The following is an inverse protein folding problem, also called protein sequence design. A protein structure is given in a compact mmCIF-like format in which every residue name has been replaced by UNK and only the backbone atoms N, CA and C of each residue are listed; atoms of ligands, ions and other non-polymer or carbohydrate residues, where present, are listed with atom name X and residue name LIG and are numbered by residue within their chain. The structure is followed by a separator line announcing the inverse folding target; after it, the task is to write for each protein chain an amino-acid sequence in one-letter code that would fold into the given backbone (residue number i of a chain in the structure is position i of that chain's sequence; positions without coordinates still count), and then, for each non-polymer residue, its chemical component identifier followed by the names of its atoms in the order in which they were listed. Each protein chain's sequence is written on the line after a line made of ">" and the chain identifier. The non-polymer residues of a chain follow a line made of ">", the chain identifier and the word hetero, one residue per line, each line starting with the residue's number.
data_IF_673297916454
#
_entry.id   IF_673297916454
#
_cell.length_a   1.000
_cell.length_b   1.000
_cell.length_c   1.000
_cell.angle_alpha   90.00
_cell.angle_beta   90.00
_cell.angle_gamma   90.00
#
_symmetry.space_group_name_H-M   'P 1'
#
loop_
_entity.id
_entity.type
_entity.pdbx_description
1 polymer ?
#
# COMPACT_ATOMS: atom_id res chain seq x y z
N UNK A 1 -15.54 -6.87 -3.71
CA UNK A 1 -14.78 -7.77 -5.32
C UNK A 1 -13.51 -7.71 -4.83
N UNK A 2 -13.06 -7.07 -4.56
CA UNK A 2 -11.16 -7.15 -4.19
C UNK A 2 -11.24 -8.32 -2.90
N UNK A 3 -11.83 -8.32 -2.13
CA UNK A 3 -11.62 -8.98 -0.60
C UNK A 3 -11.72 -10.62 -0.72
N UNK A 4 -12.46 -10.89 -2.33
CA UNK A 4 -12.85 -12.03 -2.78
C UNK A 4 -11.31 -12.50 -3.91
N UNK A 5 -11.10 -11.70 -4.38
CA UNK A 5 -9.57 -11.75 -5.91
C UNK A 5 -8.52 -11.83 -4.70
N UNK A 6 -8.54 -10.76 -3.31
CA UNK A 6 -7.29 -10.80 -2.27
C UNK A 6 -6.99 -12.59 -1.81
N UNK A 7 -8.17 -12.74 -1.21
CA UNK A 7 -8.05 -14.10 -0.89
C UNK A 7 -7.62 -15.13 -1.94
N UNK A 8 -7.96 -15.07 -3.62
CA UNK A 8 -7.76 -16.25 -4.48
C UNK A 8 -5.77 -15.93 -4.72
N UNK A 9 -5.72 -14.31 -4.40
CA UNK A 9 -3.94 -13.71 -4.68
C UNK A 9 -3.16 -15.07 -2.99
N UNK A 10 -3.92 -14.87 -2.16
CA UNK A 10 -3.15 -15.11 -0.81
C UNK A 10 -3.23 -16.93 -1.16
N UNK A 11 -4.18 -17.56 -1.37
CA UNK A 11 -4.16 -18.75 -1.64
C UNK A 11 -2.96 -19.14 -2.66
N UNK A 12 -2.99 -18.66 -3.58
CA UNK A 12 -1.98 -18.52 -4.71
C UNK A 12 -0.59 -18.47 -4.34
N UNK A 13 -0.72 -17.12 -3.45
CA UNK A 13 1.00 -16.34 -2.72
C UNK A 13 1.65 -17.60 -2.18
N UNK A 14 0.48 -18.66 -1.66
CA UNK A 14 1.10 -19.47 -0.52
C UNK A 14 1.46 -20.96 -1.76
N UNK A 15 1.11 -20.81 -2.64
CA UNK A 15 2.07 -21.86 -3.67
C UNK A 15 3.17 -21.01 -3.91
N UNK A 16 2.97 -20.36 -4.45
CA UNK A 16 4.46 -19.54 -4.80
C UNK A 16 5.26 -19.58 -3.79
N UNK A 17 5.11 -19.33 -2.18
CA UNK A 17 6.15 -19.64 -1.31
C UNK A 17 6.57 -20.55 -1.32
N UNK A 18 5.54 -22.05 -1.40
CA UNK A 18 6.21 -23.40 -1.47
C UNK A 18 7.12 -24.16 -2.21
N UNK A 19 6.98 -23.24 -3.68
CA UNK A 19 7.75 -23.65 -4.79
C UNK A 19 8.92 -22.96 -4.79
N UNK A 20 9.22 -22.04 -4.24
CA UNK A 20 10.54 -21.34 -3.98
C UNK A 20 11.24 -21.87 -2.75
N UNK A 21 10.54 -22.28 -1.62
CA UNK A 21 11.04 -23.45 -0.26
C UNK A 21 11.91 -24.61 -1.19
N UNK A 22 10.87 -25.10 -1.75
CA UNK A 22 11.26 -26.44 -2.64
C UNK A 22 12.21 -26.25 -3.69
N UNK A 23 12.24 -24.88 -4.56
CA UNK A 23 13.75 -24.95 -5.08
C UNK A 23 14.74 -24.74 -4.04
N UNK A 24 14.86 -24.05 -3.32
CA UNK A 24 15.48 -23.55 -2.24
C UNK A 24 16.71 -24.95 -1.62
N UNK A 25 14.92 -25.51 -1.22
CA UNK A 25 15.41 -27.01 -0.72
C UNK A 25 16.45 -28.35 -1.58
N UNK A 26 16.08 -28.16 -2.95
CA UNK A 26 16.24 -29.03 -4.14
C UNK A 26 17.98 -28.56 -4.46
N UNK A 27 18.08 -27.37 -4.35
CA UNK A 27 19.27 -26.95 -4.51
C UNK A 27 19.39 -26.51 -6.37
N UNK A 28 18.36 -26.35 -6.90
CA UNK A 28 18.11 -25.53 -8.07
C UNK A 28 18.79 -24.83 -8.22
N UNK A 29 19.56 -24.51 -9.93
CA UNK A 29 20.69 -23.57 -10.61
C UNK A 29 20.13 -22.24 -10.49
N UNK A 30 20.84 -21.50 -10.45
CA UNK A 30 20.37 -19.74 -10.26
C UNK A 30 19.31 -19.48 -11.26
N UNK A 31 19.59 -20.28 -12.78
CA UNK A 31 18.51 -19.77 -13.87
C UNK A 31 17.11 -20.62 -13.23
N UNK A 32 16.95 -21.65 -12.87
CA UNK A 32 15.89 -22.14 -12.49
C UNK A 32 14.77 -21.53 -11.22
N UNK A 33 16.10 -21.24 -10.44
CA UNK A 33 15.65 -20.38 -8.96
C UNK A 33 14.97 -18.81 -9.51
N UNK A 34 15.92 -18.44 -10.64
CA UNK A 34 15.58 -16.83 -11.13
C UNK A 34 14.13 -16.93 -11.70
N UNK A 35 13.70 -17.93 -12.43
CA UNK A 35 12.29 -18.07 -12.39
C UNK A 35 11.43 -18.15 -12.03
N UNK A 36 11.10 -19.21 -10.74
CA UNK A 36 10.42 -19.14 -9.59
C UNK A 36 10.48 -17.37 -8.97
N UNK A 37 11.71 -16.63 -8.79
CA UNK A 37 11.70 -15.85 -8.10
C UNK A 37 10.53 -14.43 -9.20
N UNK A 38 10.94 -14.47 -10.60
CA UNK A 38 10.05 -13.77 -11.42
C UNK A 38 8.60 -13.92 -11.59
N UNK A 39 8.41 -15.15 -11.54
CA UNK A 39 7.17 -15.49 -11.32
C UNK A 39 6.49 -15.01 -10.22
N UNK A 40 7.16 -15.26 -8.69
CA UNK A 40 7.01 -14.97 -7.44
C UNK A 40 6.89 -13.18 -7.68
N UNK A 41 7.60 -12.08 -8.27
CA UNK A 41 7.35 -10.49 -8.31
C UNK A 41 6.16 -10.69 -9.42
N UNK A 42 5.81 -11.28 -10.58
CA UNK A 42 4.72 -11.00 -11.37
C UNK A 42 3.42 -11.20 -10.34
N UNK A 43 3.44 -12.20 -9.86
CA UNK A 43 2.61 -12.55 -8.67
C UNK A 43 2.20 -10.95 -7.92
N UNK A 44 3.12 -10.80 -6.83
CA UNK A 44 3.02 -9.62 -6.25
C UNK A 44 2.48 -8.41 -7.50
N UNK A 45 3.04 -8.66 -8.34
CA UNK A 45 2.51 -7.12 -9.46
C UNK A 45 1.35 -7.07 -9.57
N UNK A 46 0.67 -8.08 -9.57
CA UNK A 46 -0.80 -8.80 -9.38
C UNK A 46 -1.70 -7.89 -8.35
N UNK A 47 -1.24 -8.16 -6.97
CA UNK A 47 -1.92 -7.55 -6.23
C UNK A 47 -2.02 -5.92 -6.20
N UNK A 48 -0.66 -5.62 -6.60
CA UNK A 48 -0.83 -4.01 -6.93
C UNK A 48 -1.68 -3.43 -8.14
N UNK A 49 -2.19 -4.33 -9.01
CA UNK A 49 -3.18 -3.92 -10.00
C UNK A 49 -4.78 -4.23 -9.20
N UNK A 50 -4.42 -5.29 -8.59
CA UNK A 50 -5.80 -5.33 -7.59
C UNK A 50 -6.57 -4.01 -7.33
N UNK A 51 -4.93 -3.48 -6.19
CA UNK A 51 -5.56 -2.52 -5.45
C UNK A 51 -5.76 -1.10 -6.05
N UNK A 52 -5.10 -0.85 -7.45
CA UNK A 52 -5.42 0.25 -8.48
C UNK A 52 -7.01 0.32 -8.39
N UNK A 53 -7.11 -0.86 -8.93
CA UNK A 53 -8.68 -1.32 -9.46
C UNK A 53 -9.38 -1.17 -8.15
N UNK A 54 -8.87 -1.50 -7.13
CA UNK A 54 -9.78 -1.60 -6.23
C UNK A 54 -9.87 -0.12 -5.50
N UNK A 55 -8.65 0.95 -5.44
CA UNK A 55 -9.00 2.80 -5.49
C UNK A 55 -9.45 3.40 -5.59
N UNK A 56 -9.67 2.60 -7.11
CA UNK A 56 -10.95 3.71 -8.14
C UNK A 56 -12.06 2.91 -7.77
N UNK A 57 -12.54 2.41 -7.43
CA UNK A 57 -13.78 1.91 -6.77
C UNK A 57 -14.24 2.23 -5.44
N UNK A 58 -13.50 2.15 -4.70
CA UNK A 58 -13.65 2.34 -3.34
C UNK A 58 -12.10 2.53 -2.73
N UNK A 59 -11.51 3.52 -2.45
CA UNK A 59 -10.34 3.67 -2.06
C UNK A 59 -10.68 3.80 -0.29
N UNK A 60 -11.51 4.05 0.39
CA UNK A 60 -11.93 4.03 1.56
C UNK A 60 -11.92 2.62 1.97
N UNK A 61 -12.46 1.14 1.11
CA UNK A 61 -12.16 0.20 1.32
C UNK A 61 -10.48 -0.20 1.41
N UNK A 62 -9.68 -0.18 0.80
CA UNK A 62 -8.25 -0.12 0.99
C UNK A 62 -8.26 0.72 2.21
N UNK A 63 -7.88 1.62 2.79
CA UNK A 63 -7.23 2.48 3.48
C UNK A 63 -7.65 1.74 5.43
N UNK A 64 -8.94 1.31 5.13
CA UNK A 64 -9.37 1.23 6.59
C UNK A 64 -8.66 -0.31 6.97
N UNK A 65 -8.87 -1.29 5.79
CA UNK A 65 -8.41 -2.51 5.96
C UNK A 65 -9.20 -3.50 6.14
N UNK A 66 -10.82 -3.26 5.89
CA UNK A 66 -11.61 -3.93 6.18
C UNK A 66 -11.46 -5.21 5.40
N UNK A 67 -10.51 -5.27 3.89
CA UNK A 67 -10.24 -6.41 3.23
C UNK A 67 -9.58 -7.54 4.27
N UNK A 68 -8.57 -6.88 5.40
CA UNK A 68 -7.68 -7.57 6.55
C UNK A 68 -8.47 -7.87 7.57
N UNK A 69 -7.03 -8.57 8.30
CA UNK A 69 -7.86 -9.45 9.61
C UNK A 69 -7.34 -8.63 10.60
N UNK A 70 -7.98 -8.43 11.54
CA UNK A 70 -7.70 -7.25 12.59
C UNK A 70 -6.59 -7.50 12.77
N UNK A 71 -5.83 -8.40 13.08
CA UNK A 71 -3.94 -8.53 13.40
C UNK A 71 -2.87 -7.78 12.45
N UNK A 72 -4.15 -8.08 10.88
CA UNK A 72 -2.47 -7.31 10.19
C UNK A 72 -2.87 -5.83 9.79
N UNK A 73 -4.05 -5.61 9.85
CA UNK A 73 -4.53 -4.00 10.21
C UNK A 73 -3.81 -3.49 11.04
N UNK A 74 -3.04 -3.64 12.13
CA UNK A 74 -2.32 -3.40 13.31
C UNK A 74 -1.37 -2.46 12.56
N UNK A 75 -0.71 -3.21 11.08
CA UNK A 75 0.41 -2.99 10.53
C UNK A 75 0.26 -2.42 9.24
N UNK A 76 -0.78 -2.01 8.74
CA UNK A 76 -1.52 -1.51 7.61
C UNK A 76 -0.73 0.01 7.93
N UNK A 77 -0.20 1.27 6.59
CA UNK A 77 -0.20 1.93 6.23
C UNK A 77 -0.94 2.23 5.30
N UNK A 78 -0.96 3.44 4.53
CA UNK A 78 -2.07 3.92 3.77
C UNK A 78 -2.19 2.98 2.47
N UNK A 79 -1.68 1.90 2.07
CA UNK A 79 -1.27 0.62 0.55
C UNK A 79 -1.07 -0.31 0.93
N UNK A 80 -0.44 -0.46 2.25
CA UNK A 80 -0.02 -2.05 3.09
C UNK A 80 1.18 -1.93 3.78
N UNK A 81 1.97 -2.50 3.77
CA UNK A 81 2.85 -2.26 4.88
C UNK A 81 3.84 -1.06 4.44
N UNK A 82 4.62 -0.39 5.64
CA UNK A 82 6.09 0.45 5.35
C UNK A 82 6.70 -0.15 4.71
N UNK A 83 7.19 0.57 3.28
CA UNK A 83 8.72 -0.64 2.77
C UNK A 83 9.89 -0.19 4.05
N UNK A 84 9.84 1.20 4.76
CA UNK A 84 11.25 0.91 5.56
C UNK A 84 11.36 -0.14 6.71
N UNK A 85 10.07 -0.32 7.17
CA UNK A 85 10.25 -1.23 8.19
C UNK A 85 10.29 -2.52 7.71
N UNK A 86 10.09 -2.73 6.59
CA UNK A 86 10.15 -4.23 6.14
C UNK A 86 11.32 -4.60 5.55
N UNK A 87 12.17 -3.70 4.92
CA UNK A 87 13.84 -3.67 4.88
C UNK A 87 14.13 -3.96 5.51
N UNK A 88 14.04 -3.09 6.94
CA UNK A 88 14.60 -3.10 8.57
C UNK A 88 14.65 -4.72 9.16
N UNK A 89 13.31 -5.17 9.22
CA UNK A 89 13.17 -6.68 9.40
C UNK A 89 13.70 -7.67 8.76
N UNK A 90 14.00 -7.51 7.37
CA UNK A 90 14.87 -8.22 6.33
C UNK A 90 15.80 -8.05 6.43
N UNK A 91 16.54 -7.16 6.35
CA UNK A 91 18.53 -6.93 6.88
C UNK A 91 18.96 -7.72 7.45
N UNK A 92 18.79 -8.37 8.52
CA UNK A 92 19.75 -9.75 9.11
C UNK A 92 18.98 -11.03 8.65
N UNK A 93 18.10 -10.77 7.90
CA UNK A 93 18.23 -12.24 7.66
C UNK A 93 19.07 -13.07 6.20
N UNK A 94 19.34 -11.50 5.50
CA UNK A 94 19.64 -12.01 4.20
C UNK A 94 21.16 -12.58 4.00
N UNK A 95 22.18 -12.57 4.87
CA UNK A 95 23.58 -13.21 5.30
C UNK A 95 23.63 -14.31 4.15
N UNK A 96 25.25 -14.28 3.51
CA UNK A 96 25.93 -13.25 3.09
C UNK A 96 25.78 -12.17 2.81
N UNK A 97 26.08 -10.87 3.04
CA UNK A 97 26.00 -9.79 2.49
C UNK A 97 27.27 -9.26 2.03
N UNK A 98 27.76 -8.61 0.34
CA UNK A 98 28.84 -7.68 0.71
C UNK A 98 28.73 -5.92 1.13
N UNK A 99 29.06 -5.55 1.66
CA UNK A 99 29.35 -4.33 1.77
C UNK A 99 28.55 -3.13 1.16
N UNK A 100 29.11 -3.19 0.09
CA UNK A 100 28.25 -2.60 -1.45
C UNK A 100 26.91 -2.86 -1.35
N UNK A 101 26.08 -3.66 -0.92
CA UNK A 101 24.70 -4.26 -0.93
C UNK A 101 24.50 -3.93 0.05
N UNK A 102 25.09 -3.71 1.52
CA UNK A 102 24.45 -3.76 2.71
C UNK A 102 24.24 -2.03 2.57
N UNK A 103 24.90 -1.16 2.11
CA UNK A 103 25.06 0.39 1.20
C UNK A 103 23.83 0.71 0.92
N UNK A 104 23.73 0.12 -0.26
CA UNK A 104 22.25 -0.47 -1.11
C UNK A 104 21.30 0.09 -0.60
N UNK A 105 21.24 -1.41 0.41
CA UNK A 105 19.99 -1.99 1.03
C UNK A 105 19.45 -0.37 2.21
N UNK A 106 20.52 -0.27 3.20
CA UNK A 106 20.35 1.16 4.05
C UNK A 106 20.31 2.39 2.98
N UNK A 107 20.44 2.75 1.80
CA UNK A 107 20.11 4.00 1.34
C UNK A 107 18.76 3.43 0.88
N UNK A 108 18.19 2.40 0.14
CA UNK A 108 16.89 2.25 0.28
C UNK A 108 15.97 2.38 1.43
N UNK A 109 16.51 2.08 2.19
CA UNK A 109 15.47 2.60 3.18
C UNK A 109 15.57 3.60 3.69
N UNK A 110 16.69 4.06 4.07
CA UNK A 110 16.88 5.58 4.10
C UNK A 110 15.72 6.38 3.02
N UNK A 111 15.62 6.55 1.98
CA UNK A 111 15.28 6.87 0.95
C UNK A 111 13.71 6.83 0.76
N UNK A 112 13.30 5.16 1.16
CA UNK A 112 11.70 4.81 1.34
C UNK A 112 10.92 5.46 2.31
N UNK A 113 11.61 5.86 4.07
CA UNK A 113 11.31 6.20 4.77
C UNK A 113 11.34 7.58 4.40
N UNK A 114 11.87 8.51 3.96
CA UNK A 114 11.72 9.62 3.62
C UNK A 114 10.36 10.18 2.31
N UNK A 115 9.79 9.29 1.60
CA UNK A 115 8.66 8.99 0.91
C UNK A 115 7.93 8.88 1.33
N UNK A 116 8.03 7.26 2.43
CA UNK A 116 6.55 7.34 3.65
C UNK A 116 5.90 9.07 4.31
N UNK A 117 7.28 9.59 5.11
CA UNK A 117 7.07 10.94 5.64
C UNK A 117 6.61 11.56 5.06
N UNK A 118 6.87 11.77 3.54
CA UNK A 118 6.31 13.09 2.22
C UNK A 118 4.99 13.07 2.66
N UNK A 119 4.61 11.24 2.13
CA UNK A 119 3.16 10.93 1.87
C UNK A 119 2.40 10.79 2.81
N UNK A 120 2.70 10.78 4.20
CA UNK A 120 2.05 10.97 5.53
C UNK A 120 1.95 12.04 5.81
N UNK A 121 2.66 13.42 5.99
CA UNK A 121 2.55 14.19 6.18
C UNK A 121 1.38 15.18 4.85
N UNK A 122 1.51 14.89 3.66
CA UNK A 122 0.69 14.77 2.68
C UNK A 122 -0.77 14.67 2.81
N UNK A 123 -0.95 13.21 3.85
CA UNK A 123 -2.80 12.99 3.66
C UNK A 123 -3.16 13.45 4.95
N UNK A 124 -2.20 13.72 5.91
CA UNK A 124 -2.60 14.38 7.25
C UNK A 124 -2.94 15.89 6.99
N UNK A 125 -2.00 16.61 5.67
CA UNK A 125 -2.83 18.09 5.18
C UNK A 125 -4.12 18.39 4.13
N UNK A 126 -4.24 16.41 3.15
CA UNK A 126 -5.34 16.74 3.13
C UNK A 126 -6.82 16.10 4.22
N UNK A 127 -6.46 15.52 4.88
CA UNK A 127 -7.83 15.33 6.44
C UNK A 127 -7.98 16.16 7.25
N UNK A 128 -6.88 17.52 7.34
CA UNK A 128 -7.42 18.99 7.79
C UNK A 128 -8.10 19.51 6.91
N UNK A 129 -7.42 19.64 5.45
CA UNK A 129 -8.10 20.51 4.67
C UNK A 129 -9.58 20.19 3.93
N UNK A 130 -9.45 18.71 4.38
CA UNK A 130 -10.92 18.30 4.41
C UNK A 130 -11.98 18.56 5.48
N UNK A 131 -11.09 18.11 6.66
CA UNK A 131 -12.02 18.86 8.02
C UNK A 131 -12.46 20.53 8.06
N UNK A 132 -11.73 21.25 7.63
CA UNK A 132 -12.09 22.57 7.84
C UNK A 132 -13.22 22.77 6.82
N UNK A 133 -13.43 22.03 5.16
CA UNK A 133 -14.25 21.84 4.22
C UNK A 133 -15.21 21.78 4.71
N UNK A 134 -15.45 20.44 5.75
CA UNK A 134 -17.15 19.74 6.32
C UNK A 134 -17.10 20.57 7.38
N UNK A 135 -16.47 21.20 8.44
CA UNK A 135 -17.17 22.11 9.61
C UNK A 135 -17.22 23.53 8.95
N UNK A 136 -16.94 23.59 8.03
CA UNK A 136 -17.52 25.27 7.34
C UNK A 136 -19.28 25.33 7.90
N UNK A 137 -19.39 26.57 8.62
CA UNK A 137 -20.61 27.08 8.94
C UNK A 137 -21.63 26.97 7.64
N UNK A 138 -21.19 27.34 6.37
CA UNK A 138 -22.03 27.39 5.40
C UNK A 138 -22.95 25.42 5.54
N UNK A 139 -22.41 24.91 5.81
CA UNK A 139 -23.13 23.46 6.20
C UNK A 139 -24.70 23.95 7.53
N UNK A 140 -24.68 24.40 8.27
CA UNK A 140 -25.67 24.35 9.29
C UNK A 140 -26.48 25.33 8.62
N UNK A 141 -26.46 26.34 7.38
CA UNK A 141 -27.73 27.22 7.28
C UNK A 141 -28.37 26.43 6.01
N UNK A 142 -28.89 25.30 5.86
CA UNK A 142 -29.86 24.93 4.76
C UNK A 142 -30.94 25.60 3.95
N UNK A 143 -30.79 26.77 4.45
CA UNK A 143 -31.29 28.21 3.43
C UNK A 143 -30.50 28.42 1.78
N UNK A 144 -29.30 28.27 2.26
CA UNK A 144 -28.32 28.22 0.94
C UNK A 144 -28.06 27.59 0.48
N UNK A 145 -28.59 26.76 -0.41
CA UNK A 145 -28.96 25.09 -1.22
C UNK A 145 -27.67 25.28 -2.48
N UNK A 146 -27.09 26.35 -2.82
CA UNK A 146 -26.14 27.00 -3.60
C UNK A 146 -24.51 26.56 -2.97
N UNK A 147 -24.79 27.07 -1.73
CA UNK A 147 -23.57 27.42 -0.78
C UNK A 147 -23.19 25.60 -0.46
N UNK A 148 -24.17 24.79 -0.06
CA UNK A 148 -24.07 23.72 0.33
C UNK A 148 -23.04 22.63 -0.67
N UNK A 149 -24.21 22.62 -1.95
CA UNK A 149 -23.55 22.11 -2.94
C UNK A 149 -22.13 22.45 -3.30
N UNK A 150 -21.89 23.73 -3.75
CA UNK A 150 -20.41 23.96 -3.51
C UNK A 150 -19.50 23.35 -2.42
N UNK A 151 -19.76 23.77 -0.93
CA UNK A 151 -18.98 23.17 -0.50
C UNK A 151 -19.11 21.13 -0.16
N UNK A 152 -20.13 20.38 -0.53
CA UNK A 152 -20.02 19.07 -0.89
C UNK A 152 -19.16 19.02 -2.15
N UNK A 153 -19.20 19.52 -3.15
CA UNK A 153 -18.21 19.17 -4.74
C UNK A 153 -16.84 19.80 -4.37
N UNK A 154 -16.48 20.46 -2.76
CA UNK A 154 -15.06 20.69 -2.87
C UNK A 154 -14.75 19.46 -2.20
N UNK A 155 -15.27 19.39 -0.89
CA UNK A 155 -14.57 17.64 -0.34
C UNK A 155 -14.75 16.52 -1.06
N UNK A 156 -15.65 15.83 -2.25
CA UNK A 156 -15.79 15.18 -3.01
C UNK A 156 -14.28 15.31 -3.67
N UNK A 157 -14.02 16.35 -4.33
CA UNK A 157 -12.58 16.96 -4.90
C UNK A 157 -11.46 16.70 -3.98
N UNK A 158 -11.57 16.51 -3.24
CA UNK A 158 -10.55 16.52 -2.07
C UNK A 158 -10.54 15.05 -1.55
N UNK A 159 -11.40 14.22 -1.53
CA UNK A 159 -11.45 12.52 -1.40
C UNK A 159 -11.14 12.08 -2.46
N UNK A 160 -11.39 12.65 -3.78
CA UNK A 160 -10.43 12.00 -5.16
C UNK A 160 -9.30 12.00 -4.53
N UNK A 161 -8.67 12.86 -4.55
CA UNK A 161 -7.51 12.87 -4.14
C UNK A 161 -6.37 11.19 -2.99
N UNK A 162 -7.36 11.13 -2.22
CA UNK A 162 -6.60 9.45 -1.46
C UNK A 162 -6.34 8.81 -2.33
N UNK A 163 -7.13 8.74 -3.33
CA UNK A 163 -6.42 7.23 -4.30
C UNK A 163 -5.28 7.69 -4.88
N UNK A 164 -4.79 8.99 -5.11
CA UNK A 164 -3.26 9.20 -5.49
C UNK A 164 -2.37 8.99 -4.44
N UNK A 165 -2.50 8.89 -3.30
CA UNK A 165 -1.78 8.40 -2.03
C UNK A 165 -1.78 7.34 -1.87
N UNK A 166 -3.29 6.52 -2.48
CA UNK A 166 -2.86 5.09 -2.10
C UNK A 166 -1.99 4.56 -3.46
N UNK A 167 -1.85 5.14 -4.67
CA UNK A 167 -1.23 4.69 -5.89
C UNK A 167 0.00 4.91 -5.63
N UNK A 168 0.50 6.11 -4.41
CA UNK A 168 1.90 6.28 -4.20
C UNK A 168 2.54 5.62 -3.38
N UNK A 169 1.93 5.20 -2.04
CA UNK A 169 2.13 4.29 -1.00
C UNK A 169 2.79 2.92 -1.83
#
# INVERSE_FOLDING_TARGET
>A
MFDMEYARWLDESHRHINDLRGGLATHLSDGDLRIIVDECLTHHDELFQLKAVAAKADVFHLITGLWATPAERCFLWMGGFKPSELIKILLPQLDPLTEQQIVGICSLQQSSQQAEEALSQGLEQLHQSLADTVASESLCEVTDMGNYMGHMAMALGKLSNLEGFVRQA
#
